data_IF_129811623227
#
_entry.id   IF_129811623227
#
_cell.length_a   1.000
_cell.length_b   1.000
_cell.length_c   1.000
_cell.angle_alpha   90.00
_cell.angle_beta   90.00
_cell.angle_gamma   90.00
#
_symmetry.space_group_name_H-M   'P 1'
#
loop_
_entity.id
_entity.type
_entity.pdbx_description
1 polymer ?
#
# COMPACT_ATOMS: atom_id res chain seq x y z
N UNK A 1 -11.91 -0.20 10.10
CA UNK A 1 -10.68 -0.99 9.91
C UNK A 1 -9.78 0.34 10.52
N UNK A 2 -8.36 0.26 11.40
CA UNK A 2 -7.35 1.02 11.51
C UNK A 2 -6.29 0.80 10.34
N UNK A 3 -6.33 1.98 9.67
CA UNK A 3 -5.50 2.01 8.38
C UNK A 3 -4.25 2.58 9.00
N UNK A 4 -4.38 2.91 10.24
CA UNK A 4 -2.49 3.56 10.28
C UNK A 4 -2.11 2.26 11.11
N UNK A 5 -2.97 1.51 11.79
CA UNK A 5 -1.94 0.08 12.30
C UNK A 5 -1.67 -0.48 11.53
N UNK A 6 -2.36 -0.75 10.69
CA UNK A 6 -2.23 -1.64 9.22
C UNK A 6 -1.13 -1.13 8.33
N UNK A 7 -0.89 0.57 8.40
CA UNK A 7 0.63 1.10 7.43
C UNK A 7 1.59 0.60 8.55
N UNK A 8 2.02 0.13 9.82
CA UNK A 8 2.75 0.22 10.62
C UNK A 8 3.33 -0.97 10.52
N UNK A 9 2.06 -2.59 10.43
CA UNK A 9 2.06 -3.45 10.12
C UNK A 9 3.12 -3.72 8.99
N UNK A 10 2.76 -3.16 7.80
CA UNK A 10 3.22 -3.47 6.53
C UNK A 10 4.67 -2.82 6.33
N UNK A 11 5.04 -1.75 7.25
CA UNK A 11 6.19 -0.98 7.32
C UNK A 11 7.48 -2.09 7.75
N UNK A 12 6.88 -2.70 8.80
CA UNK A 12 7.52 -3.39 9.66
C UNK A 12 7.75 -4.87 9.44
N UNK A 13 7.22 -5.58 8.60
CA UNK A 13 7.32 -6.80 7.97
C UNK A 13 8.17 -6.79 6.50
N UNK A 14 7.88 -5.47 6.09
CA UNK A 14 8.76 -5.17 4.75
C UNK A 14 10.09 -4.54 5.11
N UNK A 15 11.44 -4.41 4.94
CA UNK A 15 12.54 -3.87 5.32
C UNK A 15 12.91 -2.59 3.52
N UNK A 16 11.92 -1.83 3.14
CA UNK A 16 12.40 -1.06 2.51
C UNK A 16 12.63 0.27 2.58
N UNK A 17 13.08 0.83 1.30
CA UNK A 17 14.32 2.20 0.98
C UNK A 17 13.23 3.21 1.79
N UNK A 18 13.52 3.62 2.98
CA UNK A 18 12.96 4.34 3.99
C UNK A 18 12.43 5.82 3.11
N UNK A 19 12.84 6.43 2.08
CA UNK A 19 12.68 7.47 1.52
C UNK A 19 11.13 7.48 1.21
N UNK A 20 10.88 7.07 0.21
CA UNK A 20 9.92 6.56 -0.44
C UNK A 20 8.43 6.03 0.24
N UNK A 21 8.52 5.07 0.96
CA UNK A 21 7.76 5.17 1.94
C UNK A 21 7.65 6.03 3.25
N UNK A 22 8.44 6.97 3.49
CA UNK A 22 8.17 8.01 4.24
C UNK A 22 7.18 8.82 4.21
N UNK A 23 7.31 9.20 2.69
CA UNK A 23 6.20 10.76 2.74
C UNK A 23 4.59 10.53 2.66
N UNK A 24 4.12 9.13 2.43
CA UNK A 24 3.15 8.53 2.65
C UNK A 24 2.65 8.43 4.12
N UNK A 25 3.80 7.54 5.04
CA UNK A 25 3.56 7.77 6.32
C UNK A 25 3.39 8.93 7.21
N UNK A 26 3.79 10.43 6.85
CA UNK A 26 4.14 11.42 7.14
C UNK A 26 2.63 12.03 6.86
N UNK A 27 2.25 12.30 5.46
CA UNK A 27 0.83 12.59 5.04
C UNK A 27 -0.23 11.84 6.26
N UNK A 28 -0.07 10.65 6.10
CA UNK A 28 -1.12 10.06 7.39
C UNK A 28 -1.23 10.69 8.77
N UNK A 29 -0.24 10.72 9.32
CA UNK A 29 0.23 10.79 10.78
C UNK A 29 0.07 12.44 10.48
N UNK A 30 -0.04 13.30 9.53
CA UNK A 30 -0.60 14.81 9.34
C UNK A 30 -2.15 14.95 9.45
N UNK A 31 -2.11 13.95 8.75
CA UNK A 31 -3.90 14.37 8.84
C UNK A 31 -4.52 13.48 10.15
N UNK A 32 -4.15 12.33 10.79
CA UNK A 32 -4.32 12.20 12.00
C UNK A 32 -4.29 13.17 13.22
N UNK A 33 -2.93 13.82 12.79
CA UNK A 33 -2.67 14.96 13.50
C UNK A 33 -3.45 16.32 13.78
N UNK A 34 -4.38 16.38 12.57
CA UNK A 34 -5.58 17.81 12.25
C UNK A 34 -6.24 17.08 12.78
N UNK A 35 -6.76 16.23 12.94
CA UNK A 35 -8.03 15.60 13.73
C UNK A 35 -9.28 15.03 12.77
N UNK A 36 -8.16 14.46 11.89
CA UNK A 36 -8.87 12.95 10.98
C UNK A 36 -8.69 11.66 11.52
N UNK A 37 -9.22 10.82 10.88
CA UNK A 37 -9.96 9.67 11.46
C UNK A 37 -8.94 8.27 10.71
N UNK A 38 -8.25 7.48 11.81
CA UNK A 38 -7.75 6.21 10.57
C UNK A 38 -8.53 5.29 10.25
N UNK A 39 -9.83 5.73 10.14
CA UNK A 39 -10.82 4.82 9.60
C UNK A 39 -11.36 5.59 8.26
N UNK A 40 -11.09 6.86 8.05
CA UNK A 40 -11.42 7.70 6.95
C UNK A 40 -10.82 7.43 5.63
N UNK A 41 -11.64 7.94 4.07
CA UNK A 41 -11.18 7.62 3.25
C UNK A 41 -10.19 8.55 2.56
N UNK A 42 -9.14 9.10 3.62
CA UNK A 42 -8.00 9.63 3.66
C UNK A 42 -7.27 8.46 3.98
N UNK A 43 -7.24 8.41 4.86
CA UNK A 43 -6.69 7.32 5.40
C UNK A 43 -6.72 6.13 5.13
N UNK A 44 -7.49 5.44 4.31
CA UNK A 44 -7.79 4.31 3.01
C UNK A 44 -7.17 4.51 1.97
N UNK A 45 -6.88 6.05 1.92
CA UNK A 45 -6.13 6.24 0.16
C UNK A 45 -4.78 6.04 0.57
N UNK A 46 -3.94 6.77 1.56
CA UNK A 46 -2.59 6.87 1.87
C UNK A 46 -2.16 5.44 2.25
N UNK A 47 -2.80 4.68 2.70
CA UNK A 47 -3.00 3.58 3.00
C UNK A 47 -2.42 2.73 1.38
N UNK A 48 -3.20 2.84 0.86
CA UNK A 48 -3.38 2.03 -0.79
C UNK A 48 -1.95 2.28 -1.13
N UNK A 49 -1.63 3.97 -1.33
CA UNK A 49 -0.29 4.48 -2.00
C UNK A 49 0.46 3.74 -1.32
N UNK A 50 0.70 3.61 -0.22
CA UNK A 50 1.83 2.75 0.50
C UNK A 50 1.91 1.29 0.45
N UNK A 51 0.57 0.68 -0.18
CA UNK A 51 1.08 -0.93 -0.35
C UNK A 51 0.92 -0.76 -1.47
N UNK A 52 0.84 -0.25 -2.12
CA UNK A 52 1.02 0.09 -3.65
C UNK A 52 2.80 -0.11 -3.82
N UNK A 53 3.63 1.74 -3.54
CA UNK A 53 4.66 1.10 -3.19
C UNK A 53 5.22 0.28 -2.62
N UNK A 54 5.25 -0.42 -2.02
CA UNK A 54 5.63 -1.32 -1.53
C UNK A 54 5.69 -2.54 -2.69
N UNK A 55 4.51 -3.09 -3.42
CA UNK A 55 4.19 -3.91 -4.77
C UNK A 55 5.12 -3.87 -5.85
N UNK A 56 5.14 -2.32 -6.16
CA UNK A 56 6.36 -2.16 -6.87
C UNK A 56 7.93 -2.20 -6.83
N UNK A 57 8.23 -1.86 -5.59
CA UNK A 57 9.48 -2.67 -4.98
C UNK A 57 9.72 -4.33 -5.27
N UNK A 58 8.32 -4.90 -4.53
CA UNK A 58 9.16 -5.84 -4.84
C UNK A 58 8.74 -6.87 -5.74
N UNK A 59 8.37 -5.94 -6.76
CA UNK A 59 8.37 -6.56 -8.16
C UNK A 59 9.83 -6.18 -8.68
N UNK A 60 9.93 -5.15 -8.84
CA UNK A 60 11.17 -4.51 -9.10
C UNK A 60 12.61 -5.54 -8.73
N UNK A 61 12.28 -5.36 -7.19
CA UNK A 61 13.33 -6.59 -6.96
C UNK A 61 13.36 -7.93 -7.18
N UNK A 62 12.09 -8.73 -7.42
CA UNK A 62 12.08 -10.02 -8.18
C UNK A 62 12.06 -9.45 -10.09
N UNK A 63 12.63 -8.70 -10.73
CA UNK A 63 13.07 -8.37 -12.06
C UNK A 63 11.58 -8.33 -13.02
N UNK A 64 10.42 -7.78 -12.45
CA UNK A 64 9.16 -7.88 -12.71
C UNK A 64 8.73 -6.72 -13.62
N UNK A 65 8.15 -6.36 -14.01
CA UNK A 65 7.20 -5.27 -14.32
C UNK A 65 6.18 -4.94 -13.81
N UNK A 66 5.75 -3.99 -12.92
CA UNK A 66 4.25 -3.61 -12.44
C UNK A 66 3.79 -2.27 -12.84
N UNK A 67 2.27 -3.49 -13.53
CA UNK A 67 1.33 -2.72 -14.11
C UNK A 67 0.32 -2.05 -13.33
N UNK A 68 0.49 -0.72 -13.33
CA UNK A 68 -0.26 0.09 -12.09
C UNK A 68 -2.20 0.12 -12.38
N UNK A 69 -2.02 -0.26 -13.98
CA UNK A 69 -3.71 0.11 -14.33
C UNK A 69 -4.47 -1.09 -13.69
N UNK A 70 -3.72 -2.22 -13.46
CA UNK A 70 -4.59 -3.34 -12.88
C UNK A 70 -4.97 -3.07 -11.15
N UNK A 71 -4.42 -2.20 -10.57
CA UNK A 71 -4.84 -1.56 -9.41
C UNK A 71 -6.29 -0.62 -9.12
N UNK A 72 -6.33 -0.36 -10.51
CA UNK A 72 -7.56 0.81 -10.67
C UNK A 72 -8.88 0.11 -9.76
N UNK A 73 -9.34 0.81 -9.54
CA UNK A 73 -10.96 0.22 -8.55
C UNK A 73 -10.97 -0.34 -7.84
N UNK A 74 -9.79 -1.04 -7.67
CA UNK A 74 -9.56 -1.72 -6.13
C UNK A 74 -9.35 -1.60 -5.07
N UNK A 75 -10.13 -1.32 -3.80
CA UNK A 75 -10.52 -0.56 -2.64
C UNK A 75 -8.86 -0.61 -1.90
N UNK A 76 -8.87 0.00 -0.80
CA UNK A 76 -8.03 -0.10 -0.17
C UNK A 76 -7.19 -1.34 1.00
N UNK A 77 -8.60 -2.24 1.11
CA UNK A 77 -8.73 -3.91 1.69
C UNK A 77 -8.27 -4.63 0.92
N UNK A 78 -8.11 -4.28 -0.67
CA UNK A 78 -7.39 -5.53 -1.55
C UNK A 78 -5.83 -5.56 -1.16
N UNK A 79 -5.22 -4.12 -0.85
CA UNK A 79 -3.96 -4.52 -0.49
C UNK A 79 -3.71 -4.89 1.24
N UNK A 80 -4.24 -5.15 2.00
CA UNK A 80 -4.06 -5.94 3.25
C UNK A 80 -3.36 -7.12 3.61
N UNK A 81 -3.17 -7.91 2.39
CA UNK A 81 -2.77 -8.47 2.23
C UNK A 81 -1.73 -8.45 1.06
N UNK A 82 -0.23 -7.95 1.16
CA UNK A 82 0.46 -8.03 -0.09
C UNK A 82 0.72 -9.54 -1.13
N UNK A 83 1.33 -10.32 -0.39
CA UNK A 83 1.11 -11.45 -1.22
C UNK A 83 -0.09 -12.03 -1.98
N UNK A 84 -1.40 -11.88 -1.39
CA UNK A 84 -2.50 -12.13 -1.27
C UNK A 84 -2.58 -11.14 -3.45
N UNK A 85 -2.91 -9.74 -2.94
CA UNK A 85 -2.87 -8.80 -3.71
C UNK A 85 -1.98 -8.79 -4.99
N UNK A 86 -0.62 -9.64 -4.31
CA UNK A 86 0.38 -9.98 -5.92
C UNK A 86 0.23 -10.79 -6.71
N UNK A 87 -0.73 -11.88 -5.76
CA UNK A 87 -1.08 -13.19 -6.35
C UNK A 87 -2.24 -13.20 -7.26
N UNK A 88 -3.00 -11.86 -6.60
CA UNK A 88 -4.39 -11.88 -7.58
C UNK A 88 -4.08 -11.17 -8.66
N UNK A 89 -2.80 -10.03 -8.48
CA UNK A 89 -2.79 -8.91 -9.98
C UNK A 89 -2.07 -10.16 -10.60
N UNK A 90 -1.08 -11.16 -10.77
CA UNK A 90 -0.11 -11.81 -11.52
C UNK A 90 -1.08 -12.86 -12.33
N UNK A 91 -2.17 -13.14 -11.88
CA UNK A 91 -3.28 -14.06 -11.96
C UNK A 91 -3.99 -13.41 -13.32
N UNK A 92 -4.48 -12.43 -13.15
CA UNK A 92 -5.06 -11.41 -13.56
C UNK A 92 -4.21 -10.94 -15.21
N UNK A 93 -2.94 -11.66 -15.15
CA UNK A 93 -1.86 -11.01 -16.67
C UNK A 93 -2.38 -12.41 -17.26
N UNK A 94 -2.60 -13.58 -16.66
CA UNK A 94 -2.90 -14.78 -17.09
C UNK A 94 -3.76 -15.37 -18.20
N UNK A 95 -4.90 -14.61 -17.72
CA UNK A 95 -6.54 -14.85 -18.53
C UNK A 95 -7.24 -14.56 -19.85
#
# INVERSE_FOLDING_TARGET
>A
MNWGNQLVKLAANHAYEPAALHWTKQRMKRHLKSGGSAQDEVCAHEYKLFALEVLIIEYQRDGLNFDLTQCWGKPAEYFIDLEQARQGLQTEVSA
#
